data_IF_190586171221
#
_entry.id   IF_190586171221
#
_cell.length_a   1.000
_cell.length_b   1.000
_cell.length_c   1.000
_cell.angle_alpha   90.00
_cell.angle_beta   90.00
_cell.angle_gamma   90.00
#
_symmetry.space_group_name_H-M   'P 1'
#
loop_
_entity.id
_entity.type
_entity.pdbx_description
1 polymer ?
#
# COMPACT_ATOMS: atom_id res chain seq x y z
N UNK A 1 -27.23 -0.95 10.39
CA UNK A 1 -27.23 -0.77 12.08
C UNK A 1 -25.97 0.27 11.99
N UNK A 2 -26.32 1.46 12.80
CA UNK A 2 -25.36 2.16 13.03
C UNK A 2 -24.42 1.55 13.51
N UNK A 3 -23.11 1.39 13.08
CA UNK A 3 -21.44 0.84 14.02
C UNK A 3 -20.41 1.74 14.24
N UNK A 4 -20.20 1.15 15.35
CA UNK A 4 -18.81 2.49 15.83
C UNK A 4 -17.70 2.05 14.43
N UNK A 5 -16.91 2.82 14.41
CA UNK A 5 -16.51 2.75 13.17
C UNK A 5 -15.24 3.89 12.80
N UNK A 6 -14.59 3.79 14.40
CA UNK A 6 -13.37 4.94 14.75
C UNK A 6 -12.30 3.72 14.46
N UNK A 7 -11.57 3.33 13.26
CA UNK A 7 -10.84 2.39 13.33
C UNK A 7 -10.50 2.12 11.68
N UNK A 8 -8.80 2.79 11.50
CA UNK A 8 -7.94 2.77 10.33
C UNK A 8 -8.09 1.43 9.41
N UNK A 9 -7.83 0.27 10.09
CA UNK A 9 -7.33 -0.80 9.65
C UNK A 9 -8.24 -2.46 10.11
N UNK A 10 -9.09 -3.06 9.44
CA UNK A 10 -9.56 -4.17 9.54
C UNK A 10 -8.72 -5.19 9.61
N UNK A 11 -8.75 -6.88 10.95
CA UNK A 11 -7.51 -7.87 9.76
C UNK A 11 -8.83 -8.61 10.90
N UNK A 12 -8.94 -9.82 9.75
CA UNK A 12 -9.96 -10.88 9.94
C UNK A 12 -9.06 -12.41 9.77
N UNK A 13 -9.95 -13.22 10.48
CA UNK A 13 -9.34 -14.52 9.99
C UNK A 13 -10.27 -15.45 9.04
N UNK A 14 -9.17 -16.28 8.31
CA UNK A 14 -10.20 -16.71 7.07
C UNK A 14 -11.51 -17.30 7.42
N UNK A 15 -11.46 -17.84 8.65
CA UNK A 15 -13.02 -18.53 8.89
C UNK A 15 -13.94 -17.51 9.37
N UNK A 16 -13.57 -16.12 9.73
CA UNK A 16 -14.46 -15.21 10.01
C UNK A 16 -15.26 -14.32 8.96
N UNK A 17 -14.68 -14.81 7.36
CA UNK A 17 -14.46 -13.78 6.28
C UNK A 17 -15.82 -14.21 6.13
N UNK A 18 -16.58 -15.36 5.98
CA UNK A 18 -18.05 -15.79 5.70
C UNK A 18 -19.48 -14.72 6.10
N UNK A 19 -18.72 -14.24 7.53
CA UNK A 19 -19.89 -13.23 8.75
C UNK A 19 -19.08 -11.64 8.13
N UNK A 20 -18.08 -11.22 7.69
CA UNK A 20 -17.68 -10.00 7.54
C UNK A 20 -17.68 -9.62 6.02
N UNK A 21 -18.18 -10.91 5.40
CA UNK A 21 -18.72 -10.67 3.94
C UNK A 21 -19.76 -9.72 3.80
N UNK A 22 -20.89 -10.25 4.73
CA UNK A 22 -22.21 -9.49 4.58
C UNK A 22 -22.04 -8.15 5.04
N UNK A 23 -20.90 -7.46 6.00
CA UNK A 23 -20.54 -6.16 6.29
C UNK A 23 -20.14 -5.69 5.12
N UNK A 24 -19.83 -6.20 4.13
CA UNK A 24 -19.30 -5.52 2.48
C UNK A 24 -20.08 -4.07 1.93
N UNK A 25 -21.25 -4.00 2.30
CA UNK A 25 -21.90 -2.81 2.05
C UNK A 25 -21.45 -1.99 3.20
N UNK A 26 -21.37 -1.81 3.98
CA UNK A 26 -20.51 -1.11 4.75
C UNK A 26 -18.83 -0.55 4.95
N UNK A 27 -18.24 -1.94 4.74
CA UNK A 27 -16.53 -1.97 4.57
C UNK A 27 -16.03 -1.59 3.04
N UNK A 28 -16.58 -1.98 1.93
CA UNK A 28 -16.61 -1.75 0.73
C UNK A 28 -16.10 -0.66 0.13
N UNK A 29 -17.09 0.58 0.47
CA UNK A 29 -17.34 1.79 -0.27
C UNK A 29 -15.75 2.42 0.32
N UNK A 30 -16.07 2.27 1.54
CA UNK A 30 -14.83 3.24 2.14
C UNK A 30 -13.25 2.28 2.16
N UNK A 31 -13.38 1.04 1.45
CA UNK A 31 -11.86 0.39 1.32
C UNK A 31 -11.37 -0.41 2.80
N UNK A 32 -12.70 -0.63 3.95
CA UNK A 32 -11.72 -0.84 4.90
C UNK A 32 -12.14 -2.37 5.14
N UNK A 33 -11.96 -3.28 3.85
CA UNK A 33 -12.77 -4.97 3.70
C UNK A 33 -11.41 -5.29 3.57
N UNK A 34 -11.39 -6.09 4.82
CA UNK A 34 -10.05 -7.33 4.64
C UNK A 34 -9.84 -8.15 3.64
N UNK A 35 -8.99 -8.18 2.70
CA UNK A 35 -8.02 -8.90 1.54
C UNK A 35 -6.93 -9.50 1.90
N UNK A 36 -7.52 -11.15 1.14
CA UNK A 36 -6.61 -11.92 0.94
C UNK A 36 -5.07 -11.44 0.75
N UNK A 37 -5.24 -10.83 -0.10
CA UNK A 37 -3.85 -10.10 -1.06
C UNK A 37 -3.25 -8.70 -0.45
N UNK A 38 -3.96 -8.39 0.32
CA UNK A 38 -3.40 -7.35 1.50
C UNK A 38 -2.52 -7.65 2.46
N UNK A 39 -2.97 -8.91 2.90
CA UNK A 39 -2.12 -10.09 4.07
C UNK A 39 -3.33 -9.59 5.13
N UNK A 40 -4.43 -9.06 5.02
CA UNK A 40 -5.07 -8.69 6.47
C UNK A 40 -6.31 -9.69 6.44
N UNK A 41 -6.20 -10.66 5.92
CA UNK A 41 -7.15 -11.75 6.11
C UNK A 41 -5.92 -12.78 6.47
N UNK A 42 -5.52 -13.61 7.72
CA UNK A 42 -4.28 -14.47 7.95
C UNK A 42 -4.73 -15.13 8.65
N UNK A 43 -4.44 -16.11 9.10
CA UNK A 43 -4.66 -17.35 10.33
C UNK A 43 -3.63 -16.50 11.21
N UNK A 44 -2.48 -16.05 11.14
CA UNK A 44 -1.52 -15.49 11.88
C UNK A 44 -1.81 -13.95 12.59
N UNK A 45 -3.00 -13.97 13.52
CA UNK A 45 -3.38 -12.12 13.41
C UNK A 45 -2.61 -11.27 14.55
N UNK A 46 -1.80 -11.74 15.31
CA UNK A 46 -0.96 -11.30 16.32
C UNK A 46 0.33 -10.48 15.26
N UNK A 47 0.42 -11.76 14.10
CA UNK A 47 1.73 -11.13 13.38
C UNK A 47 1.37 -9.89 12.43
N UNK A 48 -0.02 -10.09 11.93
CA UNK A 48 0.19 -8.94 10.73
C UNK A 48 -0.86 -7.64 11.93
N UNK A 49 -1.27 -7.62 12.64
CA UNK A 49 -1.49 -6.52 14.05
C UNK A 49 -0.19 -5.95 14.18
N UNK A 50 1.03 -6.85 14.48
CA UNK A 50 2.11 -5.78 14.37
C UNK A 50 2.61 -5.63 13.04
N UNK A 51 2.42 -5.77 11.86
CA UNK A 51 2.89 -5.29 10.62
C UNK A 51 2.10 -4.14 10.15
N UNK A 52 0.78 -4.02 10.57
CA UNK A 52 -0.12 -3.04 10.28
C UNK A 52 0.72 -1.84 11.52
N UNK A 53 0.49 -2.15 12.56
CA UNK A 53 1.09 -1.34 13.32
C UNK A 53 2.24 -0.64 12.67
N UNK A 54 3.38 -1.20 12.48
CA UNK A 54 4.49 -0.77 12.15
C UNK A 54 4.29 0.18 10.64
N UNK A 55 3.01 0.25 10.11
CA UNK A 55 3.04 0.80 8.53
C UNK A 55 3.28 0.73 7.46
N UNK A 56 2.86 -0.94 7.21
CA UNK A 56 2.62 -1.72 6.43
C UNK A 56 1.99 -0.63 4.91
N UNK A 57 2.60 -0.48 4.37
CA UNK A 57 1.70 0.28 2.83
C UNK A 57 1.83 -0.59 2.18
N UNK A 58 0.30 -0.31 1.94
CA UNK A 58 -0.19 -0.96 0.67
C UNK A 58 -0.25 -0.62 -0.85
N UNK A 59 0.47 -1.40 -1.82
CA UNK A 59 0.41 -0.23 -3.10
C UNK A 59 -0.83 -0.94 -3.67
N UNK A 60 -1.84 -0.25 -4.57
CA UNK A 60 -2.31 -1.13 -5.08
C UNK A 60 -2.83 -0.26 -7.25
N UNK A 61 -2.30 -1.21 -7.78
CA UNK A 61 -2.42 -0.88 -9.27
C UNK A 61 -3.44 -0.14 -9.73
N UNK A 62 -3.64 0.96 -10.23
CA UNK A 62 -4.64 1.80 -10.99
C UNK A 62 -5.36 1.39 -12.21
N UNK A 63 -6.38 0.97 -13.04
CA UNK A 63 -6.87 0.65 -14.35
C UNK A 63 -5.85 1.39 -15.18
N UNK A 64 -4.94 2.47 -15.06
CA UNK A 64 -3.95 3.02 -15.74
C UNK A 64 -2.93 2.14 -15.83
N UNK A 65 -2.28 1.44 -14.27
CA UNK A 65 -1.57 0.48 -14.47
C UNK A 65 0.04 1.44 -13.77
N UNK A 66 -0.87 3.29 -12.76
CA UNK A 66 -0.11 3.69 -12.20
C UNK A 66 -0.11 3.37 -10.89
N UNK A 67 1.43 3.23 -9.99
CA UNK A 67 1.14 2.75 -8.67
C UNK A 67 0.92 3.92 -7.95
N UNK A 68 -0.04 4.37 -6.82
CA UNK A 68 0.13 5.56 -6.08
C UNK A 68 0.46 5.14 -4.45
N UNK A 69 1.68 5.91 -4.34
CA UNK A 69 1.98 5.56 -2.77
C UNK A 69 2.42 6.80 -1.82
N UNK A 70 1.78 7.22 -0.54
CA UNK A 70 2.42 7.87 0.23
C UNK A 70 4.25 7.52 0.88
N UNK A 71 4.84 8.10 0.71
CA UNK A 71 5.85 7.73 0.74
C UNK A 71 6.53 8.42 2.59
N UNK A 72 5.14 9.02 2.78
CA UNK A 72 5.70 9.74 4.14
C UNK A 72 5.17 11.52 4.25
N UNK A 73 5.47 11.87 5.01
CA UNK A 73 5.10 13.50 5.52
C UNK A 73 6.17 14.40 5.23
N UNK A 74 6.26 16.05 5.03
CA UNK A 74 7.43 16.41 5.05
C UNK A 74 8.27 16.54 6.60
N UNK A 75 7.36 16.71 7.43
CA UNK A 75 8.10 16.50 9.32
C UNK A 75 8.97 15.03 9.50
N UNK A 76 9.07 14.32 8.29
CA UNK A 76 9.60 12.90 8.76
C UNK A 76 11.32 13.47 8.26
N UNK A 77 11.73 14.40 7.63
CA UNK A 77 13.26 14.49 7.54
C UNK A 77 13.52 13.74 5.99
N UNK A 78 14.58 14.69 5.42
CA UNK A 78 15.10 13.93 4.04
C UNK A 78 15.50 12.56 3.98
N UNK A 79 16.14 11.94 4.96
CA UNK A 79 16.75 11.10 4.82
C UNK A 79 16.01 9.67 4.78
N UNK A 80 14.80 9.88 6.34
CA UNK A 80 13.87 8.66 5.83
C UNK A 80 12.78 9.13 5.03
N UNK A 81 12.82 9.87 4.33
CA UNK A 81 11.59 9.84 2.99
C UNK A 81 12.77 9.43 1.95
N UNK A 82 13.90 9.47 1.93
CA UNK A 82 14.48 9.02 0.80
C UNK A 82 14.88 7.34 1.37
N UNK A 83 14.92 6.53 2.58
CA UNK A 83 14.85 5.52 2.62
C UNK A 83 13.66 4.83 2.35
N UNK A 84 12.38 5.60 2.71
CA UNK A 84 10.89 5.18 2.53
C UNK A 84 11.46 4.80 0.68
N UNK A 85 11.62 5.72 0.17
CA UNK A 85 11.80 5.58 -1.30
C UNK A 85 12.18 4.92 -1.70
N UNK A 86 13.62 4.54 -1.50
CA UNK A 86 14.04 3.11 -1.44
C UNK A 86 13.86 2.08 -1.28
N UNK A 87 13.20 1.88 -0.66
CA UNK A 87 12.36 0.64 0.28
C UNK A 87 11.39 0.40 -0.89
N UNK A 88 10.70 1.29 -1.43
CA UNK A 88 9.35 1.01 -2.44
C UNK A 88 10.18 0.87 -3.50
N UNK A 89 11.04 1.42 -4.20
CA UNK A 89 11.52 1.21 -5.44
C UNK A 89 11.80 -0.29 -5.51
N UNK A 90 12.96 -0.63 -4.70
CA UNK A 90 13.07 -2.36 -4.01
C UNK A 90 11.80 -3.18 -4.14
N UNK A 91 10.97 -3.10 -3.53
CA UNK A 91 9.85 -3.54 -3.58
C UNK A 91 9.26 -3.87 -4.58
N UNK A 92 9.14 -3.02 -5.68
CA UNK A 92 8.43 -2.71 -6.87
C UNK A 92 9.54 -3.67 -7.78
N UNK A 93 11.25 -3.23 -7.96
CA UNK A 93 11.23 -4.21 -8.87
C UNK A 93 11.87 -5.87 -8.33
N UNK A 94 11.35 -5.73 -6.99
CA UNK A 94 11.03 -7.45 -6.37
C UNK A 94 9.83 -8.09 -7.08
N UNK A 95 8.66 -7.30 -6.93
CA UNK A 95 7.49 -7.49 -7.34
C UNK A 95 7.08 -7.62 -9.17
N UNK A 96 8.60 -7.38 -10.03
CA UNK A 96 8.34 -7.16 -11.52
C UNK A 96 8.59 -8.75 -12.00
N UNK A 97 7.15 -8.94 -12.76
CA UNK A 97 6.75 -10.32 -13.05
C UNK A 97 7.88 -10.86 -14.03
N UNK A 98 7.87 -12.32 -14.17
CA UNK A 98 9.14 -12.44 -15.32
C UNK A 98 8.60 -12.39 -16.44
N UNK A 99 7.46 -12.56 -16.99
CA UNK A 99 6.83 -12.06 -18.06
C UNK A 99 7.58 -10.82 -18.52
N UNK A 100 7.36 -9.81 -17.97
CA UNK A 100 7.60 -8.37 -18.25
C UNK A 100 8.67 -8.43 -19.14
N UNK A 101 8.72 -8.15 -20.28
CA UNK A 101 9.96 -7.58 -21.45
C UNK A 101 9.48 -5.57 -21.47
N UNK A 102 11.09 -5.33 -20.61
CA UNK A 102 11.58 -4.65 -21.03
C UNK A 102 11.59 -3.20 -19.96
N UNK A 103 11.58 -2.21 -19.90
CA UNK A 103 11.90 -0.94 -18.79
C UNK A 103 10.60 -1.63 -17.60
N UNK A 104 10.52 -1.42 -16.36
CA UNK A 104 9.43 -2.34 -15.74
C UNK A 104 8.86 -0.90 -15.63
N UNK A 105 9.81 0.07 -15.29
CA UNK A 105 9.81 1.52 -14.77
C UNK A 105 9.61 2.71 -15.84
N UNK A 106 8.57 3.50 -16.49
CA UNK A 106 8.73 3.89 -17.07
C UNK A 106 9.16 5.48 -16.75
N UNK A 107 8.48 6.36 -15.82
CA UNK A 107 8.48 7.26 -15.06
C UNK A 107 7.94 7.37 -13.53
N UNK A 108 9.05 7.70 -13.34
CA UNK A 108 9.06 8.33 -11.71
C UNK A 108 8.44 9.93 -11.59
N UNK A 109 7.08 10.33 -10.55
CA UNK A 109 6.99 11.12 -10.29
C UNK A 109 6.63 11.86 -8.70
N UNK A 110 7.24 12.49 -8.21
CA UNK A 110 7.08 12.97 -6.53
C UNK A 110 6.35 13.86 -6.48
N UNK A 111 5.43 14.15 -6.02
CA UNK A 111 4.70 15.22 -5.56
C UNK A 111 4.48 15.15 -3.94
N UNK A 112 3.50 16.66 -3.60
CA UNK A 112 2.81 17.15 -2.69
C UNK A 112 2.19 16.59 -2.91
N UNK A 113 1.07 16.64 -1.92
CA UNK A 113 -0.50 16.66 -2.05
C UNK A 113 -1.16 18.13 -2.98
N UNK A 114 -0.78 19.04 -2.37
CA UNK A 114 -1.17 20.02 -3.47
C UNK A 114 -0.36 20.85 -4.09
N UNK A 115 0.89 20.61 -4.27
CA UNK A 115 1.93 20.69 -5.17
C UNK A 115 2.27 20.05 -6.31
N UNK A 116 3.32 21.05 -7.47
CA UNK A 116 3.59 20.07 -8.68
C UNK A 116 4.38 19.20 -8.62
N UNK A 117 4.49 17.85 -9.23
CA UNK A 117 4.86 17.26 -9.72
C UNK A 117 6.79 17.09 -10.47
N UNK A 118 7.38 16.77 -9.21
CA UNK A 118 9.10 16.75 -9.72
C UNK A 118 9.17 15.01 -10.45
N UNK A 119 9.63 15.09 -11.64
CA UNK A 119 9.81 14.32 -12.44
C UNK A 119 11.51 13.49 -11.78
N UNK A 120 11.70 12.04 -11.30
CA UNK A 120 12.65 11.98 -11.25
C UNK A 120 13.33 10.63 -12.03
N UNK A 121 14.46 10.54 -12.29
CA UNK A 121 15.03 9.57 -12.72
C UNK A 121 15.14 7.98 -12.38
N UNK A 122 13.96 7.63 -12.47
CA UNK A 122 14.14 5.92 -12.12
C UNK A 122 15.30 5.10 -12.07
N UNK A 123 16.43 5.33 -13.09
CA UNK A 123 17.09 4.88 -13.82
C UNK A 123 18.70 4.84 -11.86
N UNK A 124 18.24 5.86 -11.41
CA UNK A 124 19.80 6.44 -10.67
C UNK A 124 19.13 5.90 -9.03
N UNK A 125 17.67 5.82 -9.23
CA UNK A 125 17.15 5.97 -7.56
C UNK A 125 16.86 4.45 -7.37
N UNK A 126 17.73 3.62 -7.59
CA UNK A 126 18.25 1.87 -7.07
C UNK A 126 19.64 1.71 -6.83
N UNK A 127 20.65 2.84 -7.00
CA UNK A 127 22.07 2.61 -6.17
C UNK A 127 22.54 3.27 -4.95
#
# INVERSE_FOLDING_TARGET
QGGWMDFDVVIASPDMMGLVGRLGKVLGPRGLMPNPKAGTVTPDVAKAVTEAKAGKIEYRLDKTNIIHCPIGKVSFGAEKLQENFDALLGAILKAKPSASKGQYIRSCVVATTMGPGIKVNPSKAGA
#
